data_IF_157687166243
#
_entry.id   IF_157687166243
#
_cell.length_a   1.000
_cell.length_b   1.000
_cell.length_c   1.000
_cell.angle_alpha   90.00
_cell.angle_beta   90.00
_cell.angle_gamma   90.00
#
_symmetry.space_group_name_H-M   'P 1'
#
loop_
_entity.id
_entity.type
_entity.pdbx_description
1 polymer ?
#
# COMPACT_ATOMS: atom_id res chain seq x y z
N UNK A 1 23.75 36.00 -40.24
CA UNK A 1 23.89 37.08 -39.10
C UNK A 1 23.06 37.76 -39.19
N UNK A 2 21.67 37.48 -38.95
CA UNK A 2 20.83 38.73 -38.55
C UNK A 2 19.48 37.83 -38.60
N UNK A 3 19.00 37.89 -37.07
CA UNK A 3 17.20 38.24 -37.21
C UNK A 3 16.16 36.83 -37.55
N UNK A 4 16.00 35.75 -36.86
CA UNK A 4 14.57 35.85 -36.65
C UNK A 4 14.40 34.83 -36.00
N UNK A 5 13.86 35.06 -35.02
CA UNK A 5 11.86 34.68 -34.28
C UNK A 5 12.04 33.14 -33.40
N UNK A 6 11.53 32.99 -32.30
CA UNK A 6 10.39 33.70 -31.43
C UNK A 6 10.74 32.89 -30.04
N UNK A 7 11.02 33.98 -29.14
CA UNK A 7 9.98 33.84 -27.89
C UNK A 7 8.98 32.31 -27.97
N UNK A 8 9.07 31.21 -26.49
CA UNK A 8 7.82 30.74 -25.88
C UNK A 8 8.01 31.05 -24.53
N UNK A 9 7.35 31.73 -24.33
CA UNK A 9 6.89 32.17 -23.16
C UNK A 9 5.43 31.42 -22.18
N UNK A 10 5.88 30.56 -21.63
CA UNK A 10 5.22 31.02 -20.00
C UNK A 10 4.13 30.38 -19.92
N UNK A 11 4.29 29.03 -19.50
CA UNK A 11 2.99 28.14 -18.73
C UNK A 11 3.18 28.21 -17.29
N UNK A 12 2.86 29.06 -16.33
CA UNK A 12 2.41 29.12 -15.13
C UNK A 12 1.34 28.44 -15.38
N UNK A 13 1.65 27.45 -14.33
CA UNK A 13 0.26 26.63 -13.46
C UNK A 13 0.25 27.09 -12.03
N UNK A 14 -1.35 27.43 -12.02
CA UNK A 14 -1.36 27.90 -10.71
C UNK A 14 -1.46 26.83 -9.84
N UNK A 15 -0.46 26.68 -8.48
CA UNK A 15 -0.27 25.85 -7.54
C UNK A 15 -1.94 26.17 -6.69
N UNK A 16 -2.88 26.17 -6.47
CA UNK A 16 -3.65 26.02 -5.36
C UNK A 16 -3.37 25.46 -4.13
N UNK A 17 -2.59 26.03 -3.57
CA UNK A 17 -1.76 25.12 -2.04
C UNK A 17 -2.79 25.91 -1.36
N UNK A 18 -4.04 25.58 -0.92
CA UNK A 18 -4.60 25.81 0.40
C UNK A 18 -3.12 25.32 1.76
N UNK A 19 -2.74 25.94 1.82
CA UNK A 19 -1.73 25.73 2.91
C UNK A 19 -2.92 25.60 4.63
N UNK A 20 -2.92 24.96 5.08
CA UNK A 20 -3.40 24.85 6.48
C UNK A 20 -2.42 24.65 7.58
N UNK A 21 -1.92 25.81 7.98
CA UNK A 21 -0.72 26.01 8.95
C UNK A 21 -1.78 26.47 10.16
N UNK A 22 -1.35 25.26 11.00
CA UNK A 22 -1.66 25.47 12.37
C UNK A 22 -0.86 26.12 13.44
N UNK A 23 -2.03 27.39 13.64
CA UNK A 23 -1.48 28.91 14.45
C UNK A 23 -0.68 28.17 15.85
N UNK A 24 -0.10 28.64 16.34
CA UNK A 24 0.65 29.33 17.19
C UNK A 24 0.51 28.82 18.27
N UNK A 25 1.45 28.03 19.12
CA UNK A 25 1.65 28.02 20.77
C UNK A 25 1.98 28.91 20.86
N UNK A 26 1.32 30.18 21.55
CA UNK A 26 1.57 31.53 21.84
C UNK A 26 2.05 30.98 23.77
N UNK A 27 3.27 31.01 24.20
CA UNK A 27 3.64 31.22 25.03
C UNK A 27 3.16 32.37 26.35
N UNK A 28 2.10 32.36 26.89
CA UNK A 28 1.68 33.36 27.80
C UNK A 28 1.61 33.08 28.93
N UNK A 29 3.17 33.87 29.71
CA UNK A 29 3.01 34.87 30.94
C UNK A 29 2.84 34.30 32.15
N UNK A 30 3.73 33.69 33.38
CA UNK A 30 2.95 33.52 34.56
C UNK A 30 3.04 34.99 35.26
N UNK A 31 2.30 34.75 36.70
CA UNK A 31 2.31 35.80 37.66
C UNK A 31 1.57 36.91 36.98
N UNK A 32 0.36 37.07 37.89
CA UNK A 32 -0.29 38.04 39.05
C UNK A 32 -1.33 37.60 40.16
N UNK A 33 -1.25 37.36 41.37
CA UNK A 33 -2.12 37.68 42.70
C UNK A 33 -3.16 37.45 42.51
N UNK A 34 -3.50 36.17 43.56
CA UNK A 34 -5.19 36.01 44.29
C UNK A 34 -5.34 37.60 45.04
N UNK A 35 -6.93 37.84 45.08
CA UNK A 35 -7.27 38.61 46.03
C UNK A 35 -7.64 37.61 47.21
N UNK A 36 -7.28 37.60 48.52
CA UNK A 36 -7.75 36.90 49.61
C UNK A 36 -9.21 37.22 50.22
N UNK A 37 -10.42 36.47 50.66
CA UNK A 37 -11.26 36.57 51.29
C UNK A 37 -12.52 37.34 50.90
N UNK A 38 -13.22 36.35 50.72
CA UNK A 38 -15.16 36.98 51.60
C UNK A 38 -15.39 35.41 52.20
N UNK A 39 -15.60 35.89 53.29
CA UNK A 39 -16.03 34.44 54.26
C UNK A 39 -17.65 34.63 54.14
N UNK A 40 -18.54 33.76 54.02
CA UNK A 40 -19.68 33.24 54.40
C UNK A 40 -20.95 34.17 53.71
N UNK A 41 -21.80 33.37 53.50
CA UNK A 41 -23.26 33.69 52.93
C UNK A 41 -24.13 32.48 51.66
N UNK A 42 -24.51 31.28 53.00
CA UNK A 42 -25.36 30.50 52.74
C UNK A 42 -24.86 29.52 51.66
N UNK A 43 -24.63 27.72 51.98
CA UNK A 43 -24.51 27.08 50.35
C UNK A 43 -26.42 26.61 50.78
N UNK A 44 -26.62 27.02 48.92
CA UNK A 44 -27.81 26.51 48.73
C UNK A 44 -27.35 25.10 48.51
N UNK A 45 -27.87 24.21 49.73
CA UNK A 45 -28.27 22.89 49.51
C UNK A 45 -28.69 22.60 48.33
N UNK A 46 -29.58 23.54 47.29
CA UNK A 46 -30.14 22.19 45.99
C UNK A 46 -29.61 22.25 44.91
N UNK A 47 -28.43 23.09 44.97
CA UNK A 47 -27.55 23.45 43.52
C UNK A 47 -26.34 22.26 43.44
N UNK A 48 -26.28 21.56 44.76
CA UNK A 48 -24.49 20.83 44.36
C UNK A 48 -25.12 19.47 44.75
N UNK A 49 -26.04 18.64 43.75
CA UNK A 49 -25.82 17.00 43.84
C UNK A 49 -24.34 17.03 43.10
N UNK A 50 -24.10 15.71 44.21
CA UNK A 50 -22.16 15.18 43.85
C UNK A 50 -22.95 15.04 42.60
N UNK A 51 -21.94 15.37 41.64
CA UNK A 51 -21.85 14.51 40.50
C UNK A 51 -21.35 13.13 40.40
N UNK A 52 -21.83 12.20 40.71
CA UNK A 52 -21.29 10.86 41.01
C UNK A 52 -19.94 10.76 40.30
N UNK A 53 -18.69 9.90 40.19
CA UNK A 53 -17.70 10.19 39.40
C UNK A 53 -17.93 9.17 37.96
N UNK A 54 -19.18 9.80 37.60
CA UNK A 54 -19.67 9.30 36.55
C UNK A 54 -19.70 9.91 35.01
N UNK A 55 -18.98 10.90 35.11
CA UNK A 55 -19.33 11.88 33.79
C UNK A 55 -17.57 11.82 32.96
N UNK A 56 -16.81 11.21 33.04
CA UNK A 56 -15.85 10.68 32.44
C UNK A 56 -16.04 9.23 31.48
N UNK A 57 -15.99 10.14 30.14
CA UNK A 57 -16.43 9.66 28.96
C UNK A 57 -16.04 7.95 28.59
N UNK A 58 -16.25 7.32 27.83
CA UNK A 58 -16.54 5.63 27.70
C UNK A 58 -15.01 5.54 27.99
N UNK A 59 -14.59 4.65 29.18
CA UNK A 59 -13.68 3.88 29.51
C UNK A 59 -13.30 2.71 27.96
N UNK A 60 -13.99 1.99 27.36
CA UNK A 60 -13.80 1.05 26.84
C UNK A 60 -13.15 1.49 25.90
N UNK A 61 -12.66 0.60 24.68
CA UNK A 61 -11.68 1.13 23.73
C UNK A 61 -13.06 1.31 22.77
N UNK A 62 -13.75 0.61 22.18
CA UNK A 62 -15.24 0.59 21.49
C UNK A 62 -15.65 1.62 21.73
N UNK A 63 -15.87 2.18 23.00
CA UNK A 63 -16.55 3.27 23.31
C UNK A 63 -16.10 4.82 23.27
N UNK A 64 -14.36 4.45 23.20
CA UNK A 64 -13.89 5.54 22.90
C UNK A 64 -13.86 5.60 21.26
N UNK A 65 -13.76 4.70 20.58
CA UNK A 65 -13.87 4.67 19.26
C UNK A 65 -15.51 5.40 18.80
N UNK A 66 -16.22 5.07 19.14
CA UNK A 66 -17.44 5.63 19.17
C UNK A 66 -17.46 7.08 19.29
N UNK A 67 -16.98 7.59 20.39
CA UNK A 67 -17.57 8.45 20.62
C UNK A 67 -16.09 9.73 20.39
N UNK A 68 -15.02 9.37 19.49
CA UNK A 68 -14.17 10.04 18.51
C UNK A 68 -14.97 9.58 16.88
N UNK A 69 -15.53 8.91 17.06
CA UNK A 69 -16.51 8.87 15.43
C UNK A 69 -17.72 9.72 15.76
N UNK A 70 -18.17 10.69 16.79
CA UNK A 70 -19.11 11.64 17.79
C UNK A 70 -18.31 12.67 17.03
N UNK A 71 -17.23 12.96 17.50
CA UNK A 71 -16.69 14.24 17.72
C UNK A 71 -16.22 14.48 16.12
N UNK A 72 -15.89 13.69 15.27
CA UNK A 72 -16.12 13.70 13.57
C UNK A 72 -17.55 14.00 13.17
N UNK A 73 -18.34 13.28 13.45
CA UNK A 73 -19.79 13.70 13.30
C UNK A 73 -20.20 15.38 13.59
N UNK A 74 -19.99 15.41 14.41
CA UNK A 74 -20.16 16.93 15.17
C UNK A 74 -18.84 18.07 15.02
N UNK A 75 -17.58 17.53 14.93
CA UNK A 75 -16.64 18.60 14.93
C UNK A 75 -16.45 19.05 13.41
N UNK A 76 -15.91 17.95 12.55
CA UNK A 76 -15.79 17.95 11.48
C UNK A 76 -17.11 18.61 10.26
N UNK A 77 -18.47 18.31 10.96
CA UNK A 77 -19.45 18.87 10.60
C UNK A 77 -20.28 20.22 11.18
N UNK A 78 -19.56 20.82 12.43
CA UNK A 78 -19.87 21.97 13.08
C UNK A 78 -18.98 23.19 12.46
N UNK A 79 -18.53 23.39 11.77
CA UNK A 79 -17.62 24.47 11.20
C UNK A 79 -19.05 25.45 11.15
N UNK A 80 -18.76 26.51 11.38
CA UNK A 80 -19.96 27.95 11.14
C UNK A 80 -19.15 28.47 9.75
N UNK A 81 -19.84 28.22 9.04
CA UNK A 81 -19.29 28.72 7.48
C UNK A 81 -19.26 29.75 7.55
N UNK A 82 -19.63 30.62 8.12
CA UNK A 82 -20.34 32.44 7.91
C UNK A 82 -18.80 33.10 8.26
N UNK A 83 -17.82 32.19 8.80
CA UNK A 83 -16.51 33.02 9.25
C UNK A 83 -15.19 32.84 7.81
N UNK A 84 -15.96 31.99 7.23
CA UNK A 84 -15.36 32.25 6.00
C UNK A 84 -15.66 32.75 4.64
N UNK A 85 -14.22 33.11 3.85
CA UNK A 85 -14.36 33.86 2.65
C UNK A 85 -15.41 33.26 1.72
N UNK A 86 -15.04 31.85 1.50
CA UNK A 86 -15.95 31.28 0.75
C UNK A 86 -17.19 31.35 0.77
N UNK A 87 -17.86 31.16 1.95
CA UNK A 87 -19.46 31.33 2.16
C UNK A 87 -19.88 32.97 1.71
N UNK A 88 -19.13 33.96 1.84
CA UNK A 88 -19.03 35.38 1.52
C UNK A 88 -19.45 35.33 0.24
N UNK A 89 -18.46 34.76 -1.12
CA UNK A 89 -18.44 34.12 -2.43
C UNK A 89 -19.61 33.59 -2.37
N UNK A 90 -20.22 32.57 -2.19
CA UNK A 90 -21.31 31.61 -2.68
C UNK A 90 -22.45 32.55 -2.08
N UNK A 91 -22.53 33.29 -1.12
CA UNK A 91 -23.78 34.08 -0.88
C UNK A 91 -24.03 35.12 -2.07
N UNK A 92 -22.91 35.84 -2.14
CA UNK A 92 -22.56 36.80 -2.96
C UNK A 92 -23.57 36.68 -4.84
N UNK A 93 -22.52 35.15 -4.91
CA UNK A 93 -23.28 34.97 -6.46
C UNK A 93 -24.93 34.28 -6.27
N UNK A 94 -25.08 33.60 -5.21
CA UNK A 94 -26.83 32.67 -4.87
C UNK A 94 -27.39 34.04 -4.62
N UNK A 95 -27.40 35.48 -4.24
CA UNK A 95 -27.89 36.95 -4.51
C UNK A 95 -27.87 37.51 -5.98
N UNK A 96 -26.97 37.26 -6.85
CA UNK A 96 -26.68 37.84 -7.99
C UNK A 96 -27.58 37.35 -8.79
N UNK A 97 -27.93 36.01 -8.58
CA UNK A 97 -28.08 35.15 -9.46
C UNK A 97 -30.15 35.27 -9.20
N UNK A 98 -30.05 34.80 -8.04
CA UNK A 98 -32.31 34.65 -7.65
C UNK A 98 -32.54 35.90 -7.56
N UNK A 99 -32.03 36.94 -7.32
CA UNK A 99 -32.33 38.46 -7.06
C UNK A 99 -33.59 38.57 -5.72
N UNK A 100 -32.82 38.07 -4.58
CA UNK A 100 -34.14 38.19 -3.77
C UNK A 100 -34.88 39.33 -3.39
N UNK A 101 -36.04 39.17 -3.02
CA UNK A 101 -36.64 40.51 -2.62
C UNK A 101 -37.47 40.55 -1.45
N UNK A 102 -36.93 40.80 -0.38
CA UNK A 102 -37.64 40.77 0.82
C UNK A 102 -36.58 39.99 1.80
N UNK A 103 -37.16 40.34 3.33
CA UNK A 103 -36.33 39.75 4.23
C UNK A 103 -36.24 38.07 3.57
N UNK A 104 -37.36 37.54 3.75
CA UNK A 104 -37.65 36.15 3.94
C UNK A 104 -36.65 35.51 2.65
N UNK A 105 -36.80 36.07 1.53
CA UNK A 105 -36.29 35.02 0.24
C UNK A 105 -34.57 35.95 0.45
N UNK A 106 -34.19 36.74 1.41
CA UNK A 106 -32.62 36.78 1.58
C UNK A 106 -32.28 35.86 2.55
N UNK A 107 -32.91 35.91 3.81
CA UNK A 107 -32.75 34.52 4.46
C UNK A 107 -32.62 32.92 3.46
N UNK A 108 -33.12 32.71 3.33
CA UNK A 108 -33.19 31.42 2.32
C UNK A 108 -32.40 31.48 1.23
N UNK A 109 -31.79 32.57 0.68
CA UNK A 109 -30.31 32.58 -0.10
C UNK A 109 -29.40 32.47 0.96
N UNK A 110 -29.47 33.15 2.02
CA UNK A 110 -28.28 32.62 2.85
C UNK A 110 -28.43 31.16 3.67
N UNK A 111 -29.28 30.51 3.86
CA UNK A 111 -29.55 29.08 3.55
C UNK A 111 -28.84 27.80 2.78
N UNK A 112 -29.23 28.63 1.35
CA UNK A 112 -28.63 28.32 -0.07
C UNK A 112 -27.17 28.04 0.40
N UNK A 113 -26.90 29.62 0.29
CA UNK A 113 -25.62 29.51 0.54
C UNK A 113 -24.87 28.96 1.17
N UNK A 114 -25.02 28.61 2.56
CA UNK A 114 -24.44 27.96 3.44
C UNK A 114 -24.41 26.12 3.49
N UNK A 115 -25.41 26.04 2.61
CA UNK A 115 -25.77 24.45 2.13
C UNK A 115 -24.79 24.15 1.35
N UNK A 116 -24.57 24.74 0.03
CA UNK A 116 -23.36 24.57 -1.13
C UNK A 116 -22.27 25.15 -0.49
N UNK A 117 -21.64 25.68 0.63
CA UNK A 117 -20.94 25.94 0.96
C UNK A 117 -20.58 24.19 1.77
N UNK A 118 -21.38 23.84 2.65
CA UNK A 118 -21.00 22.59 3.35
C UNK A 118 -21.13 20.99 2.33
N UNK A 119 -21.98 21.70 1.41
CA UNK A 119 -21.71 20.21 0.34
C UNK A 119 -20.41 20.50 -0.44
N UNK A 120 -19.89 21.71 -0.51
CA UNK A 120 -18.15 21.82 -0.91
C UNK A 120 -17.24 21.27 -0.09
N UNK A 121 -17.48 21.62 1.03
CA UNK A 121 -16.49 21.43 2.33
C UNK A 121 -16.26 19.89 2.56
N UNK A 122 -17.91 18.42 2.04
CA UNK A 122 -17.89 17.34 2.51
C UNK A 122 -17.41 16.76 1.35
N UNK A 123 -17.21 17.48 -0.18
CA UNK A 123 -16.57 16.98 -1.53
C UNK A 123 -15.29 17.72 -0.90
N UNK A 124 -14.44 18.36 -0.54
CA UNK A 124 -13.18 18.26 -0.48
C UNK A 124 -12.33 17.22 0.96
N UNK A 125 -13.35 17.17 1.59
CA UNK A 125 -12.74 15.53 2.63
C UNK A 125 -13.10 14.78 2.24
N UNK A 126 -14.08 14.12 1.37
CA UNK A 126 -13.89 12.96 0.71
C UNK A 126 -12.99 13.10 -0.23
N UNK A 127 -12.54 13.87 -1.48
CA UNK A 127 -11.44 13.70 -2.27
C UNK A 127 -10.34 13.15 -1.50
N UNK A 128 -9.85 13.99 0.01
CA UNK A 128 -8.68 14.04 0.71
C UNK A 128 -8.65 12.48 1.24
N UNK A 129 -9.87 11.97 1.99
CA UNK A 129 -9.90 10.66 2.03
C UNK A 129 -9.17 9.72 1.02
N UNK A 130 -10.04 10.08 -0.21
CA UNK A 130 -9.43 8.89 -1.16
C UNK A 130 -7.97 9.26 -2.01
N UNK A 131 -7.52 10.14 -1.92
CA UNK A 131 -6.07 11.02 -2.17
C UNK A 131 -5.22 10.02 -1.24
N UNK A 132 -5.56 10.30 0.21
CA UNK A 132 -4.83 9.42 1.51
C UNK A 132 -5.37 7.92 1.23
N UNK A 133 -5.87 7.41 0.90
CA UNK A 133 -6.17 6.19 0.52
C UNK A 133 -5.23 5.46 -1.15
N UNK A 134 -5.54 6.52 -1.81
CA UNK A 134 -4.37 6.06 -2.81
C UNK A 134 -2.81 5.85 -2.46
N UNK A 135 -2.67 7.20 -1.82
CA UNK A 135 -1.01 7.21 -1.48
C UNK A 135 -0.36 6.59 -0.56
N UNK A 136 -1.47 6.70 0.79
CA UNK A 136 -0.82 5.92 2.01
C UNK A 136 -0.48 4.32 1.71
N UNK A 137 0.91 4.40 2.41
CA UNK A 137 1.27 3.01 2.56
C UNK A 137 0.18 1.82 2.62
N UNK A 138 0.33 0.59 2.00
CA UNK A 138 -0.63 -0.18 2.04
C UNK A 138 0.12 -1.14 3.50
N UNK A 139 -0.60 -1.50 4.65
CA UNK A 139 -0.77 -2.24 5.97
C UNK A 139 0.48 -3.70 5.42
N UNK A 140 1.27 -3.34 5.50
CA UNK A 140 2.60 -4.20 4.81
C UNK A 140 1.98 -5.81 5.69
N UNK A 141 1.28 -6.22 6.67
CA UNK A 141 0.97 -7.64 7.82
C UNK A 141 -0.16 -7.85 6.49
N UNK A 142 -1.28 -7.04 6.07
CA UNK A 142 -2.13 -7.52 4.95
C UNK A 142 -1.81 -7.84 3.80
N UNK A 143 -0.80 -7.14 2.96
CA UNK A 143 -0.38 -7.33 2.01
C UNK A 143 0.71 -8.84 2.23
N UNK A 144 1.27 -8.60 3.03
CA UNK A 144 1.85 -10.44 3.41
C UNK A 144 1.09 -11.60 3.44
N UNK A 145 -0.47 -11.21 3.98
CA UNK A 145 -1.24 -12.28 4.57
C UNK A 145 -1.95 -12.59 2.56
N UNK A 146 -1.67 -11.45 1.69
CA UNK A 146 -2.64 -11.76 0.65
C UNK A 146 -1.41 -12.38 -0.39
N UNK A 147 -0.56 -12.55 -0.09
CA UNK A 147 0.56 -12.98 -1.10
C UNK A 147 1.25 -14.00 -0.35
N UNK A 148 0.94 -14.60 0.31
CA UNK A 148 1.34 -15.85 0.98
C UNK A 148 2.66 -15.65 1.28
N UNK A 149 3.28 -14.49 2.04
CA UNK A 149 4.97 -14.09 1.92
C UNK A 149 5.77 -15.19 3.20
N UNK A 150 6.72 -15.91 3.12
CA UNK A 150 6.40 -17.22 3.64
C UNK A 150 7.14 -16.62 5.28
N UNK A 151 7.64 -15.22 5.66
CA UNK A 151 8.59 -14.25 6.30
C UNK A 151 7.91 -13.45 7.10
N UNK A 152 6.39 -13.30 7.47
CA UNK A 152 5.78 -12.05 7.74
C UNK A 152 6.46 -11.50 9.26
N UNK A 153 6.98 -12.12 9.95
CA UNK A 153 7.94 -12.00 11.30
C UNK A 153 9.33 -11.01 11.18
N UNK A 154 9.92 -11.70 10.52
CA UNK A 154 11.10 -10.92 10.21
C UNK A 154 11.93 -10.30 9.10
N UNK A 155 11.07 -9.93 7.60
CA UNK A 155 11.44 -9.98 6.87
C UNK A 155 10.35 -9.52 6.03
N UNK A 156 9.15 -8.46 6.57
CA UNK A 156 8.13 -7.55 6.42
C UNK A 156 8.02 -6.23 5.77
N UNK A 157 9.19 -5.44 6.48
CA UNK A 157 9.78 -4.27 5.89
C UNK A 157 10.13 -4.24 4.62
N UNK A 158 10.77 -6.01 3.73
CA UNK A 158 11.23 -5.85 2.35
C UNK A 158 9.61 -5.82 1.45
N UNK A 159 8.46 -5.85 1.89
CA UNK A 159 7.22 -6.06 1.00
C UNK A 159 7.16 -4.19 0.75
N UNK A 160 7.33 -3.32 1.79
CA UNK A 160 6.68 -1.89 2.04
C UNK A 160 8.02 -0.93 0.76
N UNK A 161 8.79 -1.32 -0.02
CA UNK A 161 9.78 -0.72 -0.64
C UNK A 161 9.77 -1.37 -2.28
N UNK A 162 8.98 -0.63 -2.91
CA UNK A 162 9.48 -1.35 -4.55
C UNK A 162 10.63 -1.08 -4.90
N UNK A 163 11.53 -2.66 -4.15
CA UNK A 163 12.79 -2.96 -5.17
C UNK A 163 13.22 -2.77 -6.34
N UNK A 164 14.31 -2.31 -6.73
CA UNK A 164 14.50 -2.45 -8.31
C UNK A 164 14.75 -3.72 -8.29
N UNK A 165 13.99 -4.29 -9.57
CA UNK A 165 14.52 -5.84 -10.19
C UNK A 165 16.11 -5.84 -10.60
N UNK A 166 16.43 -5.50 -10.70
CA UNK A 166 17.91 -5.42 -10.89
C UNK A 166 19.11 -5.69 -9.52
N UNK A 167 18.29 -4.76 -8.58
CA UNK A 167 18.62 -4.91 -7.12
C UNK A 167 18.41 -6.53 -6.63
N UNK A 168 17.37 -6.88 -6.34
CA UNK A 168 16.65 -8.12 -6.02
C UNK A 168 17.86 -9.18 -6.63
N UNK A 169 17.72 -9.25 -8.30
CA UNK A 169 18.75 -10.05 -9.08
C UNK A 169 20.05 -10.15 -8.56
N UNK A 170 21.10 -8.80 -8.52
CA UNK A 170 22.18 -8.88 -7.66
C UNK A 170 22.12 -9.42 -6.71
N UNK A 171 21.38 -9.71 -5.62
CA UNK A 171 21.95 -10.04 -4.89
C UNK A 171 21.26 -11.34 -5.15
N UNK A 172 20.43 -12.29 -5.47
CA UNK A 172 20.57 -13.54 -5.62
C UNK A 172 21.42 -14.15 -6.11
N UNK A 173 21.76 -13.45 -7.21
CA UNK A 173 23.32 -13.69 -7.96
C UNK A 173 24.88 -13.80 -7.20
N UNK A 174 24.76 -12.64 -6.05
CA UNK A 174 25.80 -12.68 -5.36
C UNK A 174 26.04 -13.52 -3.99
N UNK A 175 24.51 -14.28 -3.65
CA UNK A 175 24.36 -15.02 -2.84
C UNK A 175 24.87 -16.65 -3.47
N UNK A 176 24.65 -16.45 -4.11
CA UNK A 176 24.00 -17.84 -5.31
C UNK A 176 25.57 -18.27 -5.54
N UNK A 177 26.47 -17.27 -6.55
CA UNK A 177 27.34 -17.51 -6.65
C UNK A 177 28.59 -17.89 -5.46
N UNK A 178 28.59 -17.37 -4.31
CA UNK A 178 29.13 -17.37 -2.76
C UNK A 178 28.61 -19.08 -2.46
N UNK A 179 27.94 -19.34 -2.65
CA UNK A 179 27.44 -20.27 -1.81
C UNK A 179 26.34 -21.62 -2.65
N UNK A 180 25.94 -21.57 -3.73
CA UNK A 180 25.94 -22.56 -4.76
C UNK A 180 26.90 -22.88 -5.72
N UNK A 181 28.08 -22.46 -5.53
CA UNK A 181 29.82 -23.47 -5.98
C UNK A 181 29.49 -24.56 -5.87
N UNK A 182 29.61 -25.26 -6.81
CA UNK A 182 30.12 -26.77 -6.38
C UNK A 182 30.84 -27.15 -6.08
N UNK A 183 31.01 -27.96 -4.34
CA UNK A 183 32.29 -28.12 -3.71
C UNK A 183 33.12 -28.70 -5.08
N UNK A 184 34.44 -28.33 -4.90
CA UNK A 184 36.03 -28.75 -5.88
C UNK A 184 36.12 -30.26 -5.43
N UNK A 185 35.83 -31.13 -6.12
CA UNK A 185 36.25 -32.26 -5.45
C UNK A 185 37.90 -32.30 -5.67
N UNK A 186 38.80 -32.72 -4.49
CA UNK A 186 39.75 -32.73 -4.47
C UNK A 186 40.35 -33.66 -5.93
N UNK A 187 39.89 -34.60 -6.41
CA UNK A 187 40.46 -35.62 -7.48
C UNK A 187 40.32 -34.86 -8.80
N UNK A 188 39.33 -33.62 -9.12
CA UNK A 188 38.82 -33.73 -10.86
C UNK A 188 40.03 -32.57 -10.85
N UNK A 189 40.88 -33.47 -11.75
CA UNK A 189 41.79 -32.66 -12.55
C UNK A 189 40.86 -31.83 -13.74
N UNK A 190 41.47 -30.85 -13.80
CA UNK A 190 39.80 -30.67 -14.71
C UNK A 190 40.68 -30.83 -16.45
N UNK A 191 39.62 -31.56 -17.06
CA UNK A 191 39.61 -31.44 -18.09
C UNK A 191 40.56 -30.97 -19.11
N UNK A 192 41.79 -31.35 -19.39
CA UNK A 192 42.84 -30.17 -20.02
C UNK A 192 42.06 -29.51 -20.84
N UNK A 193 41.12 -27.93 -21.35
CA UNK A 193 41.17 -28.01 -22.30
C UNK A 193 42.10 -27.40 -23.48
N UNK A 194 41.23 -28.73 -24.09
CA UNK A 194 42.17 -28.62 -25.61
C UNK A 194 42.15 -26.87 -26.06
N UNK A 195 43.31 -26.56 -27.06
CA UNK A 195 43.28 -25.12 -27.48
C UNK A 195 42.38 -25.28 -28.45
N UNK A 196 41.68 -24.87 -28.02
CA UNK A 196 40.23 -23.67 -29.50
C UNK A 196 40.93 -23.72 -30.75
N UNK A 197 41.44 -24.57 -31.55
CA UNK A 197 41.73 -23.96 -32.90
C UNK A 197 40.97 -23.09 -33.62
N UNK A 198 41.43 -22.38 -34.25
CA UNK A 198 41.15 -20.91 -33.96
C UNK A 198 40.33 -20.81 -35.71
N UNK A 199 38.91 -20.95 -35.71
CA UNK A 199 37.97 -20.70 -36.60
C UNK A 199 37.32 -19.50 -37.05
N UNK A 200 38.04 -19.18 -38.21
CA UNK A 200 37.84 -18.01 -38.94
C UNK A 200 36.34 -17.87 -39.14
N UNK A 201 35.91 -16.45 -38.48
CA UNK A 201 34.44 -16.01 -38.86
C UNK A 201 34.05 -15.69 -40.14
N UNK A 202 33.61 -16.58 -41.16
CA UNK A 202 32.95 -16.19 -42.02
C UNK A 202 31.48 -16.23 -42.15
N UNK A 203 30.75 -14.82 -41.99
CA UNK A 203 29.57 -14.64 -42.04
C UNK A 203 28.93 -14.24 -43.35
N UNK A 204 28.47 -15.11 -43.99
CA UNK A 204 27.53 -15.07 -45.14
C UNK A 204 26.13 -14.70 -44.99
N UNK A 205 25.30 -13.59 -45.29
CA UNK A 205 24.26 -12.98 -44.40
C UNK A 205 23.17 -13.69 -45.62
N UNK A 206 22.46 -14.79 -45.83
CA UNK A 206 21.67 -15.34 -46.09
C UNK A 206 19.84 -15.14 -45.42
N UNK A 207 19.56 -14.06 -46.30
CA UNK A 207 18.26 -13.95 -46.03
C UNK A 207 17.35 -15.38 -46.84
N UNK A 208 16.36 -15.50 -45.98
CA UNK A 208 15.41 -16.47 -46.45
C UNK A 208 13.68 -16.34 -45.98
N UNK A 209 12.75 -16.32 -46.59
CA UNK A 209 11.60 -15.74 -46.32
C UNK A 209 10.84 -16.93 -45.77
N UNK A 210 9.93 -16.31 -45.16
CA UNK A 210 8.38 -17.08 -44.66
C UNK A 210 8.10 -18.62 -45.45
N UNK A 211 7.20 -18.96 -44.31
CA UNK A 211 6.40 -20.25 -44.11
C UNK A 211 5.56 -20.47 -43.09
N UNK A 212 4.61 -20.09 -42.50
CA UNK A 212 3.73 -20.41 -41.35
C UNK A 212 2.93 -21.59 -41.84
N UNK A 213 2.56 -22.51 -41.83
CA UNK A 213 1.17 -23.05 -41.71
C UNK A 213 0.82 -23.84 -40.22
N UNK A 214 -0.37 -23.78 -39.82
CA UNK A 214 -0.98 -24.92 -39.12
C UNK A 214 -1.41 -24.57 -37.80
N UNK A 215 -2.51 -23.73 -37.53
CA UNK A 215 -3.54 -23.76 -36.28
C UNK A 215 -3.94 -25.63 -36.61
N UNK A 216 -4.14 -26.01 -35.05
CA UNK A 216 -4.81 -27.50 -34.94
C UNK A 216 -4.91 -27.65 -33.51
N UNK A 217 -6.22 -28.15 -33.41
CA UNK A 217 -6.79 -27.95 -31.65
C UNK A 217 -6.43 -28.88 -30.49
N UNK A 218 -6.88 -28.42 -29.21
CA UNK A 218 -6.23 -29.55 -28.12
C UNK A 218 -6.89 -30.67 -28.30
N UNK A 219 -7.10 -31.81 -27.15
CA UNK A 219 -8.35 -31.77 -26.32
C UNK A 219 -7.99 -31.62 -24.23
N UNK A 220 -9.30 -31.55 -23.92
CA UNK A 220 -9.18 -31.44 -22.62
C UNK A 220 -9.12 -33.21 -22.38
N UNK A 221 -8.49 -32.94 -20.50
CA UNK A 221 -9.14 -34.02 -19.25
C UNK A 221 -7.93 -34.05 -18.40
N UNK A 222 -8.79 -33.02 -17.50
CA UNK A 222 -9.46 -33.75 -16.18
C UNK A 222 -9.18 -34.86 -15.64
N UNK A 223 -8.33 -34.74 -14.22
CA UNK A 223 -8.40 -36.12 -13.48
C UNK A 223 -8.18 -35.70 -11.82
N UNK A 224 -9.08 -35.53 -11.39
CA UNK A 224 -9.03 -35.02 -9.82
C UNK A 224 -8.62 -36.22 -8.97
N UNK A 225 -7.95 -36.18 -8.46
CA UNK A 225 -7.71 -37.32 -7.09
C UNK A 225 -7.37 -37.00 -5.54
N UNK A 226 -8.24 -36.67 -5.03
CA UNK A 226 -8.41 -36.35 -3.60
C UNK A 226 -7.69 -37.42 -2.53
N UNK A 227 -6.74 -36.83 -1.49
CA UNK A 227 -6.06 -38.60 -0.97
C UNK A 227 -6.20 -37.09 0.63
N UNK A 228 -6.91 -37.69 1.74
CA UNK A 228 -6.78 -36.90 3.31
C UNK A 228 -5.71 -37.19 3.89
N UNK A 229 -5.26 -36.42 4.64
CA UNK A 229 -4.45 -36.24 5.47
C UNK A 229 -4.84 -37.10 7.07
N UNK A 230 -4.03 -38.22 7.06
CA UNK A 230 -4.22 -39.24 8.82
C UNK A 230 -2.76 -39.39 9.24
N UNK A 231 -2.74 -39.19 10.53
CA UNK A 231 -1.62 -39.65 11.47
C UNK A 231 -0.52 -39.30 11.50
N UNK A 232 -0.15 -38.59 12.87
CA UNK A 232 0.98 -39.40 13.70
C UNK A 232 2.60 -38.49 13.79
N UNK A 233 2.39 -37.70 14.92
CA UNK A 233 3.60 -37.21 15.38
C UNK A 233 4.26 -38.02 16.70
N UNK A 234 5.14 -38.69 16.76
CA UNK A 234 5.97 -39.08 17.68
C UNK A 234 7.06 -37.81 17.39
N UNK A 235 7.69 -37.41 18.60
CA UNK A 235 8.13 -38.15 20.07
C UNK A 235 9.34 -37.26 20.53
N UNK A 236 9.16 -36.74 21.20
CA UNK A 236 10.78 -35.52 21.68
C UNK A 236 11.77 -36.69 21.96
N UNK A 237 13.10 -36.07 21.55
CA UNK A 237 14.18 -36.69 21.73
C UNK A 237 15.18 -35.38 22.08
N UNK A 238 15.14 -34.86 22.94
CA UNK A 238 16.70 -35.36 23.80
C UNK A 238 17.68 -34.28 23.80
N UNK A 239 18.14 -32.95 24.33
CA UNK A 239 19.04 -32.60 24.54
C UNK A 239 20.69 -33.31 25.16
N UNK A 240 21.65 -33.30 24.28
CA UNK A 240 22.42 -33.77 24.12
C UNK A 240 23.76 -32.81 23.74
N UNK A 241 24.72 -32.13 24.76
CA UNK A 241 25.59 -31.24 24.43
C UNK A 241 26.46 -32.26 23.82
N UNK A 242 26.93 -32.21 22.64
CA UNK A 242 28.21 -32.77 22.24
C UNK A 242 29.21 -32.00 21.96
N UNK A 243 30.19 -32.01 22.43
CA UNK A 243 31.55 -31.44 22.01
C UNK A 243 31.90 -31.51 20.86
N UNK A 244 32.87 -30.29 20.52
CA UNK A 244 33.28 -30.35 19.91
C UNK A 244 34.28 -31.11 19.01
N UNK A 245 34.41 -31.99 17.69
CA UNK A 245 35.64 -32.13 17.12
C UNK A 245 35.19 -31.82 15.83
N UNK A 246 36.57 -31.33 15.67
CA UNK A 246 36.68 -30.80 14.57
C UNK A 246 37.63 -31.81 13.49
N UNK A 247 36.85 -32.81 13.47
CA UNK A 247 37.10 -33.59 12.26
C UNK A 247 36.73 -33.68 10.49
N UNK A 248 38.34 -33.18 9.71
CA UNK A 248 37.80 -32.91 8.35
C UNK A 248 37.18 -34.63 8.36
N UNK A 249 35.94 -34.74 8.19
CA UNK A 249 35.24 -35.71 7.35
C UNK A 249 35.55 -35.45 5.88
N UNK A 250 36.56 -35.79 5.48
CA UNK A 250 36.47 -36.21 3.93
C UNK A 250 34.89 -36.65 3.17
N UNK A 251 33.87 -36.19 2.38
CA UNK A 251 32.66 -35.87 2.03
C UNK A 251 32.99 -36.79 0.88
N UNK A 252 32.72 -38.41 0.90
CA UNK A 252 32.48 -39.67 0.05
C UNK A 252 31.65 -38.71 -0.67
N UNK A 253 32.23 -38.35 -1.79
CA UNK A 253 31.15 -38.37 -3.26
C UNK A 253 29.92 -39.26 -3.66
N UNK A 254 30.37 -40.59 -3.23
CA UNK A 254 29.47 -41.23 -3.59
C UNK A 254 27.46 -41.10 -3.11
N UNK A 255 27.03 -40.06 -2.25
CA UNK A 255 25.92 -39.93 -2.18
C UNK A 255 25.72 -38.64 -2.46
N UNK A 256 25.72 -37.95 -3.52
CA UNK A 256 25.10 -36.24 -3.86
C UNK A 256 23.66 -36.45 -3.88
N UNK A 257 22.82 -35.86 -3.18
CA UNK A 257 21.08 -35.52 -3.08
C UNK A 257 20.52 -35.54 -3.88
N UNK A 258 19.85 -35.53 -4.56
CA UNK A 258 19.17 -35.10 -5.48
C UNK A 258 19.06 -33.52 -5.70
N UNK A 259 19.02 -32.76 -4.78
CA UNK A 259 18.90 -31.38 -4.22
C UNK A 259 20.34 -31.02 -4.74
N UNK A 260 21.55 -31.53 -4.46
CA UNK A 260 22.89 -31.63 -4.85
C UNK A 260 23.50 -31.24 -6.58
N UNK A 261 22.66 -32.29 -6.95
CA UNK A 261 22.50 -32.27 -8.59
C UNK A 261 21.60 -31.48 -9.28
N UNK A 262 20.34 -31.04 -8.70
CA UNK A 262 19.86 -30.06 -8.97
C UNK A 262 20.60 -28.52 -8.97
N UNK A 263 20.78 -28.23 -7.73
CA UNK A 263 22.03 -27.59 -7.45
C UNK A 263 22.91 -26.75 -8.54
N UNK A 264 23.83 -28.29 -9.06
CA UNK A 264 24.97 -27.60 -10.05
C UNK A 264 24.20 -28.10 -10.89
N UNK A 265 23.61 -28.09 -11.57
CA UNK A 265 23.12 -28.08 -12.83
C UNK A 265 22.66 -26.92 -13.32
N UNK A 266 21.90 -26.30 -12.23
CA UNK A 266 21.42 -25.14 -12.56
C UNK A 266 22.70 -24.03 -11.94
N UNK A 267 23.31 -23.84 -11.64
CA UNK A 267 24.66 -22.88 -11.04
C UNK A 267 25.16 -22.15 -12.43
N UNK A 268 26.08 -22.25 -13.43
CA UNK A 268 26.03 -21.77 -14.14
C UNK A 268 25.01 -21.15 -15.12
N UNK A 269 23.89 -22.03 -15.58
CA UNK A 269 22.82 -20.90 -16.29
C UNK A 269 22.35 -19.39 -15.17
N UNK A 270 21.95 -20.06 -14.28
CA UNK A 270 22.08 -18.72 -13.25
C UNK A 270 22.95 -17.91 -12.92
N UNK A 271 24.18 -18.20 -13.34
CA UNK A 271 25.15 -16.90 -13.05
C UNK A 271 25.13 -16.39 -14.73
N UNK A 272 24.88 -17.35 -15.47
CA UNK A 272 24.76 -16.32 -17.08
C UNK A 272 23.22 -15.13 -16.88
N UNK A 273 22.43 -16.21 -16.88
CA UNK A 273 21.35 -15.31 -16.67
C UNK A 273 20.71 -14.70 -15.64
N UNK A 274 21.24 -14.64 -14.77
CA UNK A 274 21.39 -13.18 -13.33
C UNK A 274 22.07 -12.21 -13.29
N UNK A 275 23.09 -12.59 -14.35
CA UNK A 275 24.30 -11.68 -14.77
C UNK A 275 23.27 -10.46 -16.13
N UNK A 276 22.48 -10.58 -16.35
CA UNK A 276 21.80 -9.73 -17.86
C UNK A 276 20.03 -9.49 -17.10
N UNK A 277 19.47 -8.43 -17.46
CA UNK A 277 18.45 -7.89 -17.11
C UNK A 277 17.38 -9.25 -17.14
N UNK A 278 16.97 -9.86 -16.40
CA UNK A 278 15.87 -11.24 -16.63
C UNK A 278 14.57 -10.79 -16.87
N UNK A 279 14.02 -11.17 -18.50
CA UNK A 279 12.46 -11.21 -18.50
C UNK A 279 12.18 -12.55 -18.24
N UNK A 280 11.13 -12.00 -17.41
CA UNK A 280 10.57 -13.24 -16.48
C UNK A 280 9.74 -13.94 -17.86
N UNK A 281 8.85 -13.39 -18.75
CA UNK A 281 8.71 -14.30 -19.83
C UNK A 281 8.90 -15.32 -20.18
N UNK A 282 9.87 -14.60 -21.08
CA UNK A 282 11.42 -15.48 -21.69
C UNK A 282 11.89 -17.24 -21.02
N UNK A 283 11.93 -16.66 -19.72
CA UNK A 283 12.91 -17.34 -18.81
C UNK A 283 11.95 -17.80 -17.61
N UNK A 284 10.47 -18.32 -17.90
CA UNK A 284 9.52 -18.95 -16.95
C UNK A 284 10.24 -20.46 -17.21
N UNK A 285 10.44 -21.30 -17.71
CA UNK A 285 11.02 -22.93 -17.20
C UNK A 285 12.28 -22.60 -16.53
N UNK A 286 13.12 -21.54 -16.87
CA UNK A 286 14.54 -21.72 -15.56
C UNK A 286 14.13 -20.89 -14.36
N UNK A 287 12.75 -20.25 -13.99
CA UNK A 287 12.73 -19.96 -12.74
C UNK A 287 11.63 -20.98 -12.17
N UNK A 288 11.20 -21.69 -12.82
CA UNK A 288 10.14 -22.82 -12.39
C UNK A 288 11.04 -23.98 -11.92
N UNK A 289 12.29 -24.15 -12.52
CA UNK A 289 13.50 -25.30 -12.08
C UNK A 289 13.54 -24.42 -10.73
N UNK A 290 14.36 -23.05 -10.88
CA UNK A 290 14.66 -22.39 -9.72
C UNK A 290 14.17 -22.91 -8.77
N UNK A 291 12.73 -22.26 -8.63
CA UNK A 291 11.82 -22.11 -7.61
C UNK A 291 11.52 -23.97 -6.76
N UNK A 292 12.00 -24.76 -6.93
CA UNK A 292 12.51 -26.03 -6.88
C UNK A 292 13.63 -25.86 -6.21
N UNK A 293 14.61 -25.36 -6.46
CA UNK A 293 15.93 -25.61 -5.59
C UNK A 293 16.35 -24.55 -4.53
N UNK A 294 15.18 -23.38 -4.48
CA UNK A 294 15.06 -22.54 -3.67
C UNK A 294 13.95 -22.83 -2.65
N UNK A 295 13.08 -23.75 -3.07
CA UNK A 295 12.25 -24.75 -1.88
C UNK A 295 13.57 -25.43 -1.44
N UNK A 296 14.09 -26.56 -1.95
CA UNK A 296 15.07 -27.28 -1.34
C UNK A 296 16.09 -26.84 -0.18
N UNK A 297 16.43 -25.50 -0.73
CA UNK A 297 17.49 -24.71 -0.13
C UNK A 297 16.91 -24.41 1.55
N UNK A 298 15.50 -23.50 1.51
CA UNK A 298 14.46 -23.18 2.34
C UNK A 298 14.47 -24.07 3.37
N UNK A 299 14.48 -25.36 3.03
CA UNK A 299 14.38 -26.90 3.75
C UNK A 299 15.56 -27.06 4.37
N UNK A 300 16.66 -27.20 3.89
CA UNK A 300 17.73 -26.96 4.44
C UNK A 300 18.51 -28.10 3.59
N UNK A 301 17.56 -28.58 2.28
CA UNK A 301 18.34 -29.87 1.59
C UNK A 301 19.39 -29.33 0.84
N UNK A 302 20.40 -30.30 0.34
CA UNK A 302 21.56 -29.77 -0.10
C UNK A 302 22.41 -29.10 0.63
N UNK A 303 23.90 -29.09 -0.67
CA UNK A 303 24.77 -28.08 0.09
C UNK A 303 24.71 -26.64 0.17
N UNK A 304 24.08 -25.93 -0.83
CA UNK A 304 23.36 -24.92 -0.58
C UNK A 304 22.02 -24.14 0.17
N UNK A 305 21.23 -25.04 0.42
CA UNK A 305 20.74 -24.99 1.66
C UNK A 305 21.02 -24.97 3.24
N UNK A 306 21.82 -26.27 3.36
CA UNK A 306 22.76 -26.41 4.60
C UNK A 306 24.17 -25.09 4.66
N UNK A 307 24.49 -24.18 3.67
CA UNK A 307 25.00 -23.56 3.43
C UNK A 307 24.37 -22.28 3.92
N UNK A 308 23.34 -22.07 3.11
CA UNK A 308 22.40 -20.91 3.65
C UNK A 308 21.88 -20.79 5.48
N UNK A 309 21.34 -22.23 5.91
CA UNK A 309 21.39 -22.64 7.14
C UNK A 309 22.60 -22.05 8.07
N UNK A 310 23.76 -22.55 7.85
CA UNK A 310 25.12 -22.25 8.74
C UNK A 310 25.13 -20.56 8.91
N UNK A 311 24.60 -20.06 7.94
CA UNK A 311 24.73 -18.38 7.96
C UNK A 311 24.29 -17.94 8.25
N UNK A 312 23.37 -18.84 8.64
CA UNK A 312 21.65 -17.43 9.20
C UNK A 312 21.17 -16.54 7.77
N UNK A 313 21.93 -16.96 6.84
CA UNK A 313 21.41 -15.45 5.45
C UNK A 313 20.51 -15.88 4.81
N UNK A 314 19.01 -15.43 4.99
CA UNK A 314 17.69 -16.13 4.33
C UNK A 314 17.80 -14.85 3.07
N UNK A 315 18.56 -13.43 2.75
CA UNK A 315 18.74 -12.83 2.18
C UNK A 315 18.06 -13.02 0.92
N UNK A 316 18.91 -13.99 0.01
CA UNK A 316 18.58 -14.47 -0.95
C UNK A 316 17.22 -15.13 -2.01
N UNK A 317 16.82 -15.95 -0.75
CA UNK A 317 15.80 -16.93 -0.48
C UNK A 317 14.19 -15.69 -0.67
N UNK A 318 14.59 -14.56 0.29
CA UNK A 318 13.92 -13.50 -0.05
C UNK A 318 13.89 -12.76 -0.72
N UNK A 319 14.85 -12.67 -1.34
CA UNK A 319 14.97 -11.52 -2.55
C UNK A 319 14.66 -12.15 -3.72
N UNK A 320 14.90 -13.75 -4.05
CA UNK A 320 14.49 -14.45 -4.68
C UNK A 320 13.22 -14.72 -4.76
N UNK A 321 11.90 -14.58 -3.92
CA UNK A 321 10.45 -14.73 -4.04
C UNK A 321 9.74 -13.58 -4.36
N UNK A 322 10.61 -12.25 -3.78
CA UNK A 322 10.25 -10.90 -4.17
C UNK A 322 10.18 -11.05 -5.79
N UNK A 323 11.13 -11.52 -6.05
CA UNK A 323 11.60 -11.51 -7.48
C UNK A 323 10.59 -12.06 -8.78
N UNK A 324 10.63 -13.39 -8.10
CA UNK A 324 9.12 -14.21 -8.65
C UNK A 324 8.06 -13.60 -8.68
N UNK A 325 7.70 -12.90 -6.99
CA UNK A 325 6.17 -12.62 -7.37
C UNK A 325 6.10 -10.64 -7.14
N UNK A 326 6.62 -10.48 -7.73
CA UNK A 326 6.67 -9.22 -8.19
C UNK A 326 5.35 -8.72 -8.73
N UNK A 327 4.65 -9.43 -9.81
CA UNK A 327 3.48 -8.92 -10.41
C UNK A 327 2.03 -9.41 -9.42
N UNK A 328 2.61 -10.19 -8.78
CA UNK A 328 1.30 -10.61 -7.82
C UNK A 328 1.51 -10.07 -5.97
N UNK A 329 2.65 -8.95 -6.05
CA UNK A 329 2.98 -8.23 -4.88
C UNK A 329 2.13 -6.13 -5.68
N UNK A 330 2.62 -6.55 -7.14
CA UNK A 330 2.12 -5.07 -7.52
C UNK A 330 0.41 -5.25 -7.63
N UNK A 331 0.24 -6.09 -8.25
CA UNK A 331 -1.63 -6.75 -8.34
C UNK A 331 -2.60 -6.91 -6.79
N UNK A 332 -1.75 -7.18 -5.64
CA UNK A 332 -2.43 -7.09 -4.18
C UNK A 332 -2.14 -5.84 -3.99
N UNK A 333 -1.19 -4.81 -4.14
CA UNK A 333 -1.14 -3.63 -3.18
C UNK A 333 -2.09 -2.39 -4.56
N UNK A 334 -2.56 -2.93 -5.75
CA UNK A 334 -3.13 -2.13 -6.44
C UNK A 334 -5.03 -2.84 -5.66
N UNK A 335 -5.28 -3.87 -5.50
CA UNK A 335 -5.95 -4.03 -5.21
C UNK A 335 -6.49 -3.51 -3.44
N UNK A 336 -5.17 -3.77 -2.67
CA UNK A 336 -5.54 -3.29 -1.72
C UNK A 336 -5.95 -1.64 -1.79
N UNK A 337 -5.21 -1.01 -2.23
CA UNK A 337 -5.80 0.80 -2.46
C UNK A 337 -7.25 0.84 -3.53
N UNK A 338 -7.47 -0.07 -3.88
CA UNK A 338 -8.62 0.17 -4.58
C UNK A 338 -9.70 -0.32 -3.49
N UNK A 339 -9.52 -1.57 -2.56
CA UNK A 339 -10.28 -1.62 -1.37
C UNK A 339 -10.77 -0.62 -0.33
N UNK A 340 -10.03 0.35 -0.42
CA UNK A 340 -9.74 1.33 0.70
C UNK A 340 -10.31 2.45 -0.19
N UNK A 341 -10.31 2.79 -1.43
CA UNK A 341 -10.59 4.47 -2.36
C UNK A 341 -12.11 3.46 -2.12
N UNK A 342 -12.65 2.45 -2.35
CA UNK A 342 -14.30 1.71 -2.27
C UNK A 342 -14.54 2.46 -1.01
N UNK A 343 -14.15 1.70 -0.18
CA UNK A 343 -14.41 2.22 1.05
C UNK A 343 -14.83 3.18 1.14
N UNK A 344 -13.87 4.11 1.08
CA UNK A 344 -14.20 5.74 0.93
C UNK A 344 -16.03 6.29 0.15
N UNK A 345 -15.52 5.99 -0.95
CA UNK A 345 -16.30 6.06 -1.70
C UNK A 345 -17.92 5.58 -1.16
N UNK A 346 -17.98 4.35 -0.48
CA UNK A 346 -19.07 3.59 -0.20
C UNK A 346 -19.82 4.10 1.23
N UNK A 347 -18.59 5.02 1.67
CA UNK A 347 -19.12 5.61 2.88
C UNK A 347 -20.28 6.08 3.29
N UNK A 348 -20.95 5.43 4.35
CA UNK A 348 -22.18 5.57 4.32
C UNK A 348 -22.75 6.67 5.27
N UNK A 349 -21.58 7.18 5.97
CA UNK A 349 -21.77 8.54 6.54
C UNK A 349 -21.89 9.78 5.89
N UNK A 350 -20.77 9.51 5.04
CA UNK A 350 -20.70 10.66 3.86
C UNK A 350 -21.31 10.72 3.17
N UNK A 351 -21.94 9.49 2.46
CA UNK A 351 -23.05 9.35 1.36
C UNK A 351 -24.83 9.89 2.13
N UNK A 352 -25.22 9.98 3.32
CA UNK A 352 -25.76 10.48 3.53
C UNK A 352 -25.78 11.97 4.49
N UNK A 353 -24.47 12.16 4.55
CA UNK A 353 -24.39 13.79 5.00
C UNK A 353 -25.20 14.67 3.96
N UNK A 354 -24.57 14.33 3.02
CA UNK A 354 -24.45 14.54 1.41
C UNK A 354 -25.93 14.55 1.15
N UNK A 355 -26.70 13.44 1.37
CA UNK A 355 -27.94 13.29 1.05
C UNK A 355 -28.87 14.21 2.05
N UNK A 356 -28.37 14.35 2.80
CA UNK A 356 -29.11 15.44 4.16
C UNK A 356 -28.93 16.75 3.24
N UNK A 357 -27.80 17.40 3.37
CA UNK A 357 -27.51 18.68 2.98
C UNK A 357 -28.49 19.31 1.61
N UNK A 358 -28.20 18.16 0.47
CA UNK A 358 -28.63 18.21 -0.74
C UNK A 358 -30.35 18.15 -0.33
N UNK A 359 -30.92 17.74 0.27
CA UNK A 359 -32.31 17.72 0.55
C UNK A 359 -32.45 19.10 1.39
N UNK A 360 -32.08 19.62 2.35
CA UNK A 360 -31.91 20.81 2.44
C UNK A 360 -32.14 21.87 1.77
N UNK A 361 -31.08 21.82 0.80
CA UNK A 361 -30.67 22.71 -0.36
C UNK A 361 -32.20 22.78 -1.42
N UNK A 362 -32.67 21.39 -1.66
CA UNK A 362 -33.69 21.30 -2.72
C UNK A 362 -35.04 22.37 -2.29
N UNK A 363 -34.95 21.88 -0.44
CA UNK A 363 -36.47 22.48 0.30
C UNK A 363 -36.12 23.87 0.30
N UNK A 364 -34.63 24.47 0.58
CA UNK A 364 -34.50 26.18 0.24
C UNK A 364 -34.63 26.81 -1.03
N UNK A 365 -34.79 25.97 -2.12
CA UNK A 365 -34.80 26.33 -3.21
C UNK A 365 -36.15 26.55 -3.92
N UNK A 366 -36.82 25.42 -3.57
CA UNK A 366 -38.52 25.10 -3.02
C UNK A 366 -39.13 26.33 -2.44
N UNK A 367 -38.87 26.21 -1.44
CA UNK A 367 -39.27 27.60 -1.01
C UNK A 367 -38.66 29.06 -1.16
N UNK A 368 -38.21 29.42 -1.59
CA UNK A 368 -37.56 30.55 -2.38
C UNK A 368 -38.42 30.98 -3.69
N UNK A 369 -38.55 29.58 -4.48
CA UNK A 369 -39.84 30.00 -5.62
C UNK A 369 -41.03 29.95 -5.30
N UNK A 370 -41.49 29.49 -4.49
CA UNK A 370 -43.20 29.73 -3.91
C UNK A 370 -43.38 30.98 -3.32
N UNK A 371 -41.85 31.80 -2.63
CA UNK A 371 -42.15 33.10 -2.02
C UNK A 371 -42.04 34.14 -3.27
N UNK A 372 -41.60 33.56 -4.15
CA UNK A 372 -41.45 33.97 -5.30
C UNK A 372 -42.25 34.01 -6.80
N UNK A 373 -43.50 32.83 -6.66
CA UNK A 373 -44.62 32.95 -7.13
C UNK A 373 -45.44 33.85 -6.39
N UNK A 374 -45.70 33.18 -5.32
CA UNK A 374 -47.05 34.44 -4.73
C UNK A 374 -46.80 35.69 -5.15
N UNK A 375 -45.72 36.19 -4.88
CA UNK A 375 -45.25 37.95 -5.83
C UNK A 375 -45.88 37.92 -6.96
N UNK A 376 -45.85 37.45 -8.27
CA UNK A 376 -46.38 37.82 -9.01
C UNK A 376 -47.56 37.39 -9.12
N UNK A 377 -48.18 36.42 -8.20
CA UNK A 377 -49.93 36.26 -8.26
C UNK A 377 -50.53 37.14 -7.49
N UNK A 378 -49.49 38.28 -6.23
CA UNK A 378 -50.43 39.36 -5.54
C UNK A 378 -50.12 41.07 -6.63
N UNK A 379 -49.67 40.68 -7.53
CA UNK A 379 -49.07 41.96 -8.13
C UNK A 379 -50.11 41.46 -10.17
N UNK A 380 -50.64 40.46 -10.53
CA UNK A 380 -51.38 39.94 -11.31
C UNK A 380 -53.08 40.56 -10.75
#
# INVERSE_FOLDING_TARGET
DKEMQASAAGSGSPDDGFGWTPAGAGQASALRSAPKGVAHGQEEKRLKRPLSKRSGGPQSAAGRARASRNAIKHGAYSLHPTQLDVYHEKLCGVEEELKPKGVIAQTLCQDIAHSLVKLQTLNCHERERIRKAEHDAVNLKELASRVDFPWPQTHLENLGSPQALGRLQSEVLRVWRKLAKPPTLPNQTPPRSRPSAKAKPTFKRQALQHKFPGAGPGPTSETQAQVAPDAKRPGAVGLGEGRAQTGQEGISTALLCEADLRTQRMYWQACELFSSPLNQFEQDHFLQDMDVVMLDARQGLGYFGQRLARLGDISALVAYWLLRNQSKLQEATHQLKNERTIAVLTDEHICRAKAHVQRGLREGLNSLLEVQGLKLAHRA
#
